data_IF_363052366573
#
_entry.id   IF_363052366573
#
_cell.length_a   1.000
_cell.length_b   1.000
_cell.length_c   1.000
_cell.angle_alpha   90.00
_cell.angle_beta   90.00
_cell.angle_gamma   90.00
#
_symmetry.space_group_name_H-M   'P 1'
#
loop_
_entity.id
_entity.type
_entity.pdbx_description
1 polymer ?
#
# COMPACT_ATOMS: atom_id res chain seq x y z
N UNK A 1 -2.41 53.26 30.73
CA UNK A 1 -2.83 51.62 30.40
C UNK A 1 -3.64 51.70 28.68
N UNK A 2 -3.12 51.25 27.68
CA UNK A 2 -3.12 50.82 26.76
C UNK A 2 -2.19 51.11 25.66
N UNK A 3 -1.02 50.00 25.76
CA UNK A 3 -0.36 50.00 24.36
C UNK A 3 -0.19 47.82 24.39
N UNK A 4 -0.78 47.30 24.96
CA UNK A 4 -0.94 45.79 24.84
C UNK A 4 -1.93 45.29 23.39
N UNK A 5 -2.48 46.26 23.18
CA UNK A 5 -3.32 45.04 22.34
C UNK A 5 -3.71 45.54 20.54
N UNK A 6 -2.68 46.54 20.54
CA UNK A 6 -2.20 46.79 18.53
C UNK A 6 -1.46 45.31 18.32
N UNK A 7 -0.64 45.33 18.76
CA UNK A 7 0.28 44.60 18.39
C UNK A 7 0.12 42.78 18.20
N UNK A 8 -0.88 41.99 19.74
CA UNK A 8 -1.04 41.02 19.10
C UNK A 8 -2.23 40.76 18.15
N UNK A 9 -2.62 42.05 17.35
CA UNK A 9 -3.98 42.19 16.84
C UNK A 9 -2.81 42.02 15.57
N UNK A 10 -2.29 42.19 15.14
CA UNK A 10 -1.34 42.17 13.55
C UNK A 10 -1.19 40.99 13.32
N UNK A 11 0.29 40.56 14.42
CA UNK A 11 0.25 39.32 14.07
C UNK A 11 -0.51 38.24 14.26
N UNK A 12 -1.63 37.86 14.44
CA UNK A 12 -2.88 37.15 14.05
C UNK A 12 -3.14 36.92 12.78
N UNK A 13 -3.56 38.55 12.33
CA UNK A 13 -4.22 38.34 10.91
C UNK A 13 -2.86 37.97 10.09
N UNK A 14 -1.23 37.88 10.40
CA UNK A 14 -0.68 37.36 9.76
C UNK A 14 -0.01 36.24 9.73
N UNK A 15 -0.72 35.74 10.96
CA UNK A 15 -0.72 33.97 10.70
C UNK A 15 -1.87 33.67 10.19
N UNK A 16 -2.93 33.66 10.33
CA UNK A 16 -3.81 33.27 8.69
C UNK A 16 -4.28 33.46 7.95
N UNK A 17 -3.20 34.87 7.29
CA UNK A 17 -3.03 34.79 6.38
C UNK A 17 -1.80 33.95 5.52
N UNK A 18 -0.91 33.58 6.39
CA UNK A 18 0.45 32.63 6.15
C UNK A 18 0.01 31.31 5.86
N UNK A 19 -1.14 31.29 7.10
CA UNK A 19 -2.22 29.67 6.72
C UNK A 19 -2.59 29.75 5.74
N UNK A 20 -3.18 30.65 5.42
CA UNK A 20 -4.26 30.46 4.28
C UNK A 20 -3.20 30.18 2.76
N UNK A 21 -2.10 30.58 2.61
CA UNK A 21 -1.20 30.59 1.55
C UNK A 21 -0.86 28.91 1.38
N UNK A 22 -0.58 28.88 2.67
CA UNK A 22 0.26 27.19 2.75
C UNK A 22 -0.58 26.52 2.55
N UNK A 23 -2.31 26.70 2.82
CA UNK A 23 -2.86 25.27 2.51
C UNK A 23 -3.23 25.78 1.36
N UNK A 24 -2.50 26.27 0.73
CA UNK A 24 -3.15 25.89 -1.05
C UNK A 24 -1.61 25.64 -1.99
N UNK A 25 -0.58 25.49 -0.80
CA UNK A 25 0.80 24.89 -1.69
C UNK A 25 0.84 23.61 -1.24
N UNK A 26 1.56 22.79 -2.34
CA UNK A 26 1.82 21.27 -2.27
C UNK A 26 2.96 20.85 -0.71
N UNK A 27 2.34 19.83 -0.26
CA UNK A 27 3.22 19.72 1.05
C UNK A 27 4.69 19.71 0.43
N UNK A 28 5.23 18.90 -0.44
CA UNK A 28 6.08 19.39 -1.24
C UNK A 28 6.93 21.07 -0.36
N UNK A 29 6.62 21.53 -1.11
CA UNK A 29 6.52 23.13 -0.67
C UNK A 29 6.91 23.63 0.87
N UNK A 30 5.34 23.14 1.11
CA UNK A 30 5.11 22.82 2.73
C UNK A 30 6.35 22.76 3.83
N UNK A 31 6.91 21.48 3.44
CA UNK A 31 7.68 21.08 4.31
C UNK A 31 9.43 21.51 4.24
N UNK A 32 9.46 22.27 3.53
CA UNK A 32 10.89 23.24 3.46
C UNK A 32 10.59 24.72 4.23
N UNK A 33 9.06 25.12 4.58
CA UNK A 33 9.10 26.03 5.55
C UNK A 33 9.69 25.70 6.83
N UNK A 34 9.49 24.80 7.21
CA UNK A 34 10.10 23.75 8.37
C UNK A 34 11.60 24.05 8.63
N UNK A 35 12.38 24.48 7.94
CA UNK A 35 13.47 24.58 7.69
C UNK A 35 13.97 26.06 8.09
N UNK A 36 12.82 27.22 7.77
CA UNK A 36 13.16 28.39 7.98
C UNK A 36 13.38 28.78 9.39
N UNK A 37 12.84 28.48 9.90
CA UNK A 37 12.56 28.85 11.54
C UNK A 37 11.46 28.42 12.46
N UNK A 38 11.75 28.43 13.90
CA UNK A 38 10.73 27.38 14.84
C UNK A 38 9.36 28.25 14.55
N UNK A 39 8.97 29.68 14.39
CA UNK A 39 7.76 29.74 14.13
C UNK A 39 6.86 28.89 13.01
N UNK A 40 7.89 29.05 11.67
CA UNK A 40 7.21 28.65 10.25
C UNK A 40 7.07 27.20 10.47
N UNK A 41 7.88 25.98 11.40
CA UNK A 41 8.02 24.72 11.84
C UNK A 41 6.75 24.63 13.12
N UNK A 42 5.60 25.64 13.56
CA UNK A 42 4.89 25.45 14.48
C UNK A 42 3.37 25.61 13.81
N UNK A 43 3.63 26.64 12.85
CA UNK A 43 2.44 26.44 11.66
C UNK A 43 2.41 25.94 11.20
N UNK A 44 3.50 24.99 10.59
CA UNK A 44 3.16 23.84 9.25
C UNK A 44 2.81 23.05 10.72
N UNK A 45 3.30 22.31 11.10
CA UNK A 45 2.94 21.20 12.90
C UNK A 45 1.47 21.54 12.97
N UNK A 46 0.84 22.64 13.01
CA UNK A 46 -0.43 23.01 13.77
C UNK A 46 -1.63 22.38 13.31
N UNK A 47 -2.65 22.16 14.02
CA UNK A 47 -4.20 21.30 13.52
C UNK A 47 -4.81 22.38 12.61
N UNK A 48 -4.44 23.13 12.94
CA UNK A 48 -5.39 24.56 11.91
C UNK A 48 -5.25 24.80 10.64
N UNK A 49 -3.74 24.42 10.58
CA UNK A 49 -3.11 24.09 9.05
C UNK A 49 -3.72 22.89 7.99
N UNK A 50 -3.42 21.64 9.09
CA UNK A 50 -3.73 20.31 8.38
C UNK A 50 -5.26 20.44 8.49
N UNK A 51 -6.22 20.59 9.02
CA UNK A 51 -7.63 21.05 8.91
C UNK A 51 -7.97 21.98 7.49
N UNK A 52 -7.33 22.65 7.49
CA UNK A 52 -7.50 24.27 6.39
C UNK A 52 -6.85 23.26 4.98
N UNK A 53 -5.80 22.59 5.20
CA UNK A 53 -4.98 22.19 4.31
C UNK A 53 -5.98 20.61 3.38
N UNK A 54 -6.44 20.20 4.59
CA UNK A 54 -7.28 18.93 3.98
C UNK A 54 -8.76 19.64 3.73
N UNK A 55 -9.34 20.52 3.94
CA UNK A 55 -10.58 20.95 3.09
C UNK A 55 -10.37 21.62 1.97
N UNK A 56 -9.35 22.01 1.12
CA UNK A 56 -8.45 22.54 0.12
C UNK A 56 -8.63 21.54 -0.84
N UNK A 57 -8.08 20.05 -0.24
CA UNK A 57 -7.65 19.31 -0.55
C UNK A 57 -8.63 18.11 -1.02
N UNK A 58 -9.78 18.14 -0.77
CA UNK A 58 -10.47 17.25 -0.34
C UNK A 58 -11.07 16.16 -1.39
N UNK A 59 -11.15 16.43 -2.70
CA UNK A 59 -11.17 15.93 -4.31
C UNK A 59 -9.89 15.35 -4.66
N UNK A 60 -9.22 16.19 -3.83
CA UNK A 60 -7.75 15.62 -4.08
C UNK A 60 -6.60 14.24 -3.84
N UNK A 61 -6.87 13.07 -4.42
CA UNK A 61 -5.84 12.43 -3.94
C UNK A 61 -4.31 11.94 -4.17
N UNK A 62 -3.07 12.03 -3.71
CA UNK A 62 -1.73 11.77 -3.35
C UNK A 62 -1.72 11.11 -4.45
N UNK A 63 0.15 10.95 -4.82
CA UNK A 63 -0.08 10.12 -5.57
C UNK A 63 0.23 8.88 -5.45
N UNK A 64 -0.02 7.69 -5.90
CA UNK A 64 0.39 6.50 -5.58
C UNK A 64 1.07 5.28 -6.73
N UNK A 65 1.53 4.47 -6.68
CA UNK A 65 2.43 3.49 -7.37
C UNK A 65 1.86 1.80 -7.13
N UNK A 66 1.95 0.78 -8.20
CA UNK A 66 2.16 -0.33 -7.68
C UNK A 66 3.14 -0.75 -8.48
N UNK A 67 3.65 -1.38 -7.07
CA UNK A 67 5.17 -1.89 -7.19
C UNK A 67 5.10 -3.51 -7.47
N UNK A 68 6.01 -4.07 -8.11
CA UNK A 68 6.52 -5.63 -8.47
C UNK A 68 7.33 -5.72 -7.12
N UNK A 69 7.64 -6.36 -6.38
CA UNK A 69 8.52 -6.73 -5.23
C UNK A 69 8.96 -7.76 -5.20
N UNK A 70 9.27 -8.48 -6.58
CA UNK A 70 10.13 -9.78 -7.12
C UNK A 70 11.65 -8.76 -8.00
N UNK A 71 10.84 -8.33 -8.85
CA UNK A 71 11.42 -7.28 -9.82
C UNK A 71 12.47 -5.76 -9.18
N UNK A 72 11.60 -5.68 -8.21
CA UNK A 72 11.29 -3.96 -7.40
C UNK A 72 10.84 -2.82 -8.78
N UNK A 73 10.21 -3.43 -9.64
CA UNK A 73 9.90 -2.74 -10.84
C UNK A 73 8.66 -1.69 -10.66
N UNK A 74 8.11 -0.03 -10.31
CA UNK A 74 7.46 0.21 -10.45
C UNK A 74 6.17 0.17 -12.11
N UNK A 75 5.23 -0.63 -11.56
CA UNK A 75 4.37 -1.20 -12.79
C UNK A 75 3.38 -0.54 -12.94
N UNK A 76 2.57 0.28 -12.23
CA UNK A 76 1.64 1.19 -12.71
C UNK A 76 1.94 2.75 -11.79
N UNK A 77 1.89 3.80 -12.42
CA UNK A 77 2.48 5.14 -11.93
C UNK A 77 1.12 6.18 -11.63
N UNK A 78 0.80 6.87 -10.66
CA UNK A 78 -0.12 7.63 -10.85
C UNK A 78 0.58 9.11 -9.97
N UNK A 79 0.97 10.15 -10.91
CA UNK A 79 1.90 11.13 -10.14
C UNK A 79 1.17 12.52 -10.94
N UNK A 80 1.86 13.64 -10.22
CA UNK A 80 1.89 14.86 -10.36
C UNK A 80 0.19 15.25 -9.87
N UNK A 81 -0.26 14.63 -8.29
CA UNK A 81 -0.75 14.45 -7.91
C UNK A 81 -0.83 16.28 -7.18
N UNK A 82 -1.60 17.24 -7.41
CA UNK A 82 -1.56 18.82 -6.26
C UNK A 82 -1.18 18.36 -4.96
N UNK A 83 -1.64 17.24 -4.14
CA UNK A 83 -1.13 17.04 -2.86
C UNK A 83 -0.02 17.23 -2.18
N UNK A 84 0.72 16.74 -3.10
CA UNK A 84 2.66 16.51 -3.20
C UNK A 84 3.09 17.38 -3.67
N UNK A 85 2.59 17.63 -4.95
CA UNK A 85 3.30 18.67 -5.86
C UNK A 85 4.59 17.67 -6.61
N UNK A 86 4.62 16.40 -7.07
CA UNK A 86 5.34 15.74 -7.33
C UNK A 86 5.29 15.37 -8.92
N UNK A 87 6.61 16.00 -9.70
CA UNK A 87 6.42 15.38 -10.83
C UNK A 87 6.98 14.33 -11.58
N UNK A 88 7.75 13.69 -10.30
CA UNK A 88 7.68 12.01 -11.00
C UNK A 88 7.09 10.98 -10.50
N UNK A 89 7.42 10.02 -10.87
CA UNK A 89 6.92 8.95 -9.91
C UNK A 89 7.36 8.66 -8.46
N UNK A 90 6.30 8.18 -7.93
CA UNK A 90 7.05 7.65 -6.31
C UNK A 90 8.27 6.67 -6.64
N UNK A 91 8.21 5.63 -7.64
CA UNK A 91 9.50 4.71 -8.26
C UNK A 91 10.49 5.34 -8.92
N UNK A 92 10.51 6.58 -8.83
CA UNK A 92 11.98 7.50 -9.66
C UNK A 92 12.37 8.33 -8.04
N UNK A 93 11.54 8.93 -7.36
CA UNK A 93 11.77 9.36 -6.16
C UNK A 93 12.84 8.16 -4.99
N UNK A 94 12.02 6.68 -5.47
CA UNK A 94 12.81 5.68 -4.28
C UNK A 94 14.34 5.57 -5.18
N UNK A 95 13.90 5.32 -6.10
CA UNK A 95 15.19 5.15 -7.07
C UNK A 95 16.52 5.96 -6.93
N UNK A 96 16.41 7.08 -6.78
CA UNK A 96 17.06 8.78 -6.38
C UNK A 96 17.55 8.70 -5.05
N UNK A 97 16.55 8.11 -4.13
CA UNK A 97 16.48 8.41 -2.75
C UNK A 97 17.77 7.10 -2.27
N UNK A 98 17.53 5.97 -2.91
CA UNK A 98 18.75 4.61 -3.16
C UNK A 98 19.93 5.18 -2.93
N UNK A 99 19.97 5.54 -4.45
CA UNK A 99 21.32 6.30 -5.20
C UNK A 99 22.05 7.12 -4.28
N UNK A 100 21.48 7.97 -3.88
CA UNK A 100 21.90 9.33 -3.11
C UNK A 100 22.30 8.42 -1.42
N UNK A 101 21.67 7.71 -1.16
CA UNK A 101 21.56 7.32 0.35
C UNK A 101 22.71 6.26 0.24
N UNK A 102 22.84 5.26 -0.33
CA UNK A 102 23.70 4.21 -0.06
C UNK A 102 24.29 3.88 -1.36
N UNK A 103 24.76 5.08 -2.29
CA UNK A 103 25.68 5.61 -3.12
C UNK A 103 26.21 3.48 -3.61
N UNK A 104 27.47 3.75 -3.91
CA UNK A 104 28.01 2.41 -4.60
C UNK A 104 27.22 1.03 -3.45
N UNK A 105 26.51 1.21 -2.62
CA UNK A 105 26.44 0.35 -1.89
C UNK A 105 24.41 -0.04 -2.21
N UNK A 106 23.46 0.97 -3.30
CA UNK A 106 22.83 0.73 -4.29
C UNK A 106 22.21 -0.56 -4.11
N UNK A 107 23.65 -1.47 -4.93
CA UNK A 107 22.93 -2.66 -5.52
C UNK A 107 22.56 -3.40 -4.52
N UNK A 108 23.23 -3.38 -3.09
CA UNK A 108 22.92 -4.66 -2.09
C UNK A 108 21.61 -4.20 -1.42
N UNK A 109 21.06 -3.52 -1.68
CA UNK A 109 19.66 -2.96 -0.59
C UNK A 109 18.73 -3.12 -1.38
N UNK A 110 17.34 -3.43 -1.03
CA UNK A 110 16.07 -3.53 -1.84
C UNK A 110 15.14 -3.16 -0.95
N UNK A 111 13.78 -2.63 -1.84
CA UNK A 111 12.76 -2.21 -0.86
C UNK A 111 11.79 -3.87 -0.68
N UNK A 112 11.56 -3.94 0.54
CA UNK A 112 11.08 -5.28 0.83
C UNK A 112 9.61 -5.05 0.89
N UNK A 113 9.31 -3.49 1.37
CA UNK A 113 7.91 -3.26 1.75
C UNK A 113 7.62 -2.08 1.95
N UNK A 114 6.12 -1.83 1.17
CA UNK A 114 5.41 -0.55 0.98
C UNK A 114 4.28 -0.33 1.63
N UNK A 115 3.83 1.22 2.07
CA UNK A 115 2.50 1.00 3.02
C UNK A 115 1.84 2.09 2.00
N UNK A 116 0.66 2.55 3.06
CA UNK A 116 -0.31 3.36 1.83
C UNK A 116 -0.27 4.79 2.65
N UNK A 117 1.22 4.81 3.90
CA UNK A 117 1.16 6.32 4.70
C UNK A 117 2.65 6.63 4.33
N UNK A 118 3.33 6.14 2.74
CA UNK A 118 4.33 6.59 2.81
C UNK A 118 5.62 6.09 3.51
N UNK A 119 5.54 4.42 4.41
CA UNK A 119 6.22 4.15 4.54
C UNK A 119 6.71 3.14 3.32
N UNK A 120 8.88 3.31 3.45
CA UNK A 120 8.89 1.44 2.94
C UNK A 120 10.03 1.32 3.54
N UNK A 121 10.02 -0.06 3.56
CA UNK A 121 11.27 -0.73 4.51
C UNK A 121 12.16 -1.30 3.75
N UNK A 122 13.70 -0.81 3.94
CA UNK A 122 14.85 -1.29 3.09
C UNK A 122 15.72 -1.59 3.63
N UNK A 123 16.43 -2.79 3.31
CA UNK A 123 17.01 -3.17 3.77
C UNK A 123 18.15 -4.04 2.83
N UNK A 124 19.49 -4.91 3.24
CA UNK A 124 20.21 -5.23 2.80
C UNK A 124 20.84 -6.53 3.00
N UNK A 125 20.07 -7.36 3.79
CA UNK A 125 20.86 -8.51 4.26
C UNK A 125 19.59 -9.26 4.61
N UNK A 126 18.52 -9.27 5.34
CA UNK A 126 17.41 -10.06 5.00
C UNK A 126 15.93 -9.22 4.73
N UNK A 127 15.03 -10.53 3.64
CA UNK A 127 14.02 -10.00 3.00
C UNK A 127 12.82 -10.14 4.46
N UNK A 128 12.62 -8.65 5.50
CA UNK A 128 11.58 -8.98 6.40
C UNK A 128 10.52 -9.60 5.95
N UNK A 129 9.26 -10.12 6.79
CA UNK A 129 7.98 -11.16 6.53
C UNK A 129 7.04 -9.67 6.15
N UNK A 130 6.97 -8.64 6.87
CA UNK A 130 6.10 -7.76 6.68
C UNK A 130 7.25 -6.71 7.45
N UNK A 131 5.89 -5.16 7.26
CA UNK A 131 5.77 -3.98 7.88
C UNK A 131 4.05 -3.59 8.31
N UNK A 132 3.93 -3.34 9.31
CA UNK A 132 2.63 -3.15 9.65
C UNK A 132 2.42 -1.71 10.13
N UNK A 133 1.31 -0.98 9.91
CA UNK A 133 1.36 0.55 10.61
C UNK A 133 -0.24 0.59 11.49
N UNK A 134 -0.10 1.17 12.80
CA UNK A 134 -1.03 1.31 13.20
C UNK A 134 -1.40 3.55 13.18
N UNK A 135 -2.84 3.24 12.84
CA UNK A 135 -2.67 4.77 12.14
C UNK A 135 -4.15 5.07 13.06
N UNK A 136 -3.73 6.12 13.13
CA UNK A 136 -5.42 6.70 13.90
C UNK A 136 -6.01 8.26 12.87
N UNK A 137 -6.93 8.75 13.11
CA UNK A 137 -7.12 9.70 12.10
C UNK A 137 -6.40 10.00 10.84
N UNK A 138 -5.82 9.14 10.09
CA UNK A 138 -4.74 9.74 10.03
C UNK A 138 -3.44 9.19 9.71
N UNK A 139 -3.13 9.76 11.38
CA UNK A 139 -1.40 10.06 12.15
C UNK A 139 -1.25 8.57 12.09
N UNK A 140 -0.15 8.42 11.20
CA UNK A 140 0.74 7.31 12.01
C UNK A 140 1.15 7.08 13.27
N UNK A 141 0.73 6.45 14.50
CA UNK A 141 0.88 6.44 15.73
C UNK A 141 2.60 5.26 15.76
N UNK A 142 2.67 4.36 15.29
CA UNK A 142 3.17 3.21 15.49
C UNK A 142 3.65 2.60 13.92
N UNK A 143 4.63 1.76 14.12
CA UNK A 143 5.31 0.78 12.95
C UNK A 143 5.88 -0.50 13.70
N UNK A 144 5.54 -1.75 12.87
CA UNK A 144 5.89 -3.04 13.74
C UNK A 144 6.71 -3.43 12.59
N UNK A 145 7.68 -4.25 12.46
CA UNK A 145 8.76 -5.30 11.62
C UNK A 145 8.79 -6.16 11.39
N UNK A 146 8.21 -6.75 11.09
CA UNK A 146 8.38 -8.43 11.53
C UNK A 146 8.90 -9.38 10.37
N UNK A 147 9.63 -10.48 11.35
CA UNK A 147 10.39 -11.68 10.47
C UNK A 147 9.52 -12.99 10.96
N UNK A 148 8.98 -13.41 10.18
CA UNK A 148 8.75 -14.54 10.18
C UNK A 148 9.79 -16.17 10.14
N UNK A 149 9.30 -16.40 10.35
CA UNK A 149 10.28 -17.90 10.15
C UNK A 149 9.41 -19.06 9.45
N UNK A 150 10.15 -19.32 8.40
CA UNK A 150 9.91 -20.20 7.28
C UNK A 150 9.78 -21.31 7.97
N UNK A 151 8.31 -22.34 8.36
CA UNK A 151 7.59 -23.34 8.77
C UNK A 151 6.90 -23.86 8.11
N UNK A 152 6.90 -25.05 7.38
CA UNK A 152 5.95 -26.18 7.06
C UNK A 152 5.05 -26.87 8.21
N UNK A 153 3.77 -27.57 8.06
CA UNK A 153 3.23 -28.08 8.65
C UNK A 153 3.09 -27.60 10.24
N UNK A 154 2.57 -26.61 10.53
CA UNK A 154 2.79 -25.94 11.95
C UNK A 154 1.42 -25.84 12.04
N UNK A 155 1.15 -25.97 13.54
CA UNK A 155 0.27 -25.20 14.01
C UNK A 155 0.13 -23.79 14.27
N UNK A 156 1.34 -23.34 14.75
CA UNK A 156 1.73 -21.93 14.82
C UNK A 156 2.95 -21.03 13.57
N UNK A 157 2.85 -19.95 14.51
CA UNK A 157 3.95 -19.32 13.08
C UNK A 157 4.77 -18.41 14.51
N UNK A 158 5.75 -18.86 14.13
CA UNK A 158 6.83 -17.74 14.85
C UNK A 158 7.28 -16.46 14.33
N UNK A 159 7.17 -15.24 15.15
CA UNK A 159 7.33 -13.87 14.81
C UNK A 159 8.67 -13.35 15.63
N UNK A 160 9.33 -12.94 14.69
CA UNK A 160 10.45 -11.72 15.61
C UNK A 160 9.48 -10.69 15.46
N UNK A 161 9.56 -9.73 15.93
CA UNK A 161 8.69 -8.09 15.74
C UNK A 161 9.17 -7.12 16.29
N UNK A 162 9.73 -6.36 15.34
CA UNK A 162 10.02 -5.10 16.36
C UNK A 162 9.05 -4.08 16.53
N UNK A 163 9.47 -3.34 17.29
CA UNK A 163 7.86 -1.98 17.72
C UNK A 163 8.74 -0.42 17.79
N UNK A 164 8.11 0.28 16.87
CA UNK A 164 8.87 1.40 16.98
C UNK A 164 8.11 2.37 18.56
N UNK A 165 7.18 1.99 19.19
CA UNK A 165 6.95 2.52 20.44
C UNK A 165 7.76 1.43 21.35
N UNK A 166 8.42 0.73 21.32
CA UNK A 166 9.70 0.03 22.42
C UNK A 166 11.07 0.63 22.04
N UNK A 167 11.00 0.38 20.72
CA UNK A 167 12.10 0.18 19.85
C UNK A 167 13.23 -1.19 20.30
N UNK A 168 12.45 -1.97 20.39
CA UNK A 168 12.61 -2.87 20.60
C UNK A 168 12.23 -4.61 20.18
N UNK A 169 13.11 -5.53 19.98
CA UNK A 169 12.22 -6.79 18.91
C UNK A 169 12.12 -7.80 19.95
N UNK A 170 10.70 -8.37 20.27
CA UNK A 170 10.10 -9.47 20.55
C UNK A 170 10.29 -10.64 19.69
N UNK A 171 9.66 -11.99 20.87
CA UNK A 171 9.01 -13.10 20.04
C UNK A 171 7.98 -12.94 20.25
N UNK A 172 7.46 -14.01 19.09
CA UNK A 172 5.98 -13.90 19.77
C UNK A 172 5.57 -15.28 18.59
N UNK A 173 4.95 -16.32 19.10
CA UNK A 173 3.98 -17.11 18.72
C UNK A 173 2.85 -17.34 18.48
N UNK A 174 2.28 -17.16 16.90
CA UNK A 174 1.19 -16.99 16.87
C UNK A 174 0.34 -18.40 16.66
N UNK A 175 -0.91 -18.64 17.42
CA UNK A 175 -1.36 -19.78 16.74
C UNK A 175 -2.23 -19.80 16.08
N UNK A 176 -2.79 -21.01 15.15
CA UNK A 176 -3.42 -21.19 14.33
C UNK A 176 -4.73 -22.02 14.63
N UNK A 177 -5.80 -22.40 14.43
CA UNK A 177 -7.06 -22.58 14.47
C UNK A 177 -6.68 -24.53 13.67
N UNK A 178 -5.94 -24.49 12.98
CA UNK A 178 -5.78 -25.87 12.71
C UNK A 178 -4.53 -25.76 11.75
N UNK A 179 -3.64 -27.02 11.12
CA UNK A 179 -2.34 -27.02 10.58
C UNK A 179 -2.58 -26.49 9.61
N UNK A 180 -1.35 -25.45 9.23
CA UNK A 180 -1.27 -25.11 8.19
C UNK A 180 0.48 -25.33 7.48
N UNK A 181 0.26 -26.09 6.26
CA UNK A 181 1.26 -26.67 5.28
C UNK A 181 2.11 -25.92 5.07
N UNK A 182 2.00 -24.27 4.54
CA UNK A 182 3.18 -23.18 4.19
C UNK A 182 2.59 -21.79 4.41
N UNK A 183 3.22 -21.09 5.49
CA UNK A 183 2.50 -19.72 5.06
C UNK A 183 3.85 -19.18 4.00
N UNK A 184 3.53 -18.32 3.23
CA UNK A 184 4.26 -17.07 2.44
C UNK A 184 4.65 -16.29 3.38
N UNK A 185 5.86 -16.56 4.33
CA UNK A 185 6.54 -15.11 4.81
C UNK A 185 7.07 -13.93 4.15
N UNK A 186 6.77 -14.11 2.72
CA UNK A 186 7.12 -12.92 2.02
C UNK A 186 5.61 -12.57 1.43
N UNK A 187 6.28 -11.24 1.00
CA UNK A 187 4.68 -10.53 0.28
C UNK A 187 3.82 -10.27 0.91
N UNK A 188 3.75 -9.94 2.15
CA UNK A 188 2.00 -9.63 2.94
C UNK A 188 1.76 -8.50 2.32
N UNK A 189 0.33 -7.93 2.55
CA UNK A 189 -0.43 -6.99 2.85
C UNK A 189 -0.62 -6.61 3.84
N UNK A 190 -0.89 -5.48 3.99
CA UNK A 190 -0.40 -4.54 5.15
C UNK A 190 -1.75 -3.58 5.42
N UNK A 191 -2.48 -3.87 6.45
CA UNK A 191 -3.61 -3.06 6.03
C UNK A 191 -4.29 -3.25 7.74
N UNK A 192 -4.46 -1.64 8.43
CA UNK A 192 -4.45 -1.79 9.11
C UNK A 192 -4.02 -2.13 10.76
N UNK A 193 -2.62 -2.01 11.03
CA UNK A 193 -2.12 -2.79 12.00
C UNK A 193 -2.04 -4.38 11.61
N UNK A 194 -2.90 -4.95 10.74
CA UNK A 194 -2.49 -6.03 10.19
C UNK A 194 -1.57 -6.77 9.59
N UNK A 195 -1.29 -7.39 9.18
CA UNK A 195 -0.10 -8.51 8.33
C UNK A 195 -1.51 -9.69 8.04
N UNK A 196 -1.71 -9.78 6.69
CA UNK A 196 -2.11 -11.28 5.68
C UNK A 196 -1.04 -11.87 4.48
N UNK A 197 -0.53 -12.73 4.87
CA UNK A 197 0.13 -13.55 4.69
C UNK A 197 -0.56 -14.78 3.88
N UNK A 198 -0.57 -15.60 2.30
CA UNK A 198 -0.73 -16.22 1.52
C UNK A 198 -0.10 -17.54 2.48
N UNK A 199 -1.23 -18.65 2.58
CA UNK A 199 -0.94 -19.64 2.60
C UNK A 199 -1.26 -21.02 1.76
N UNK A 200 -0.35 -21.86 1.37
CA UNK A 200 -0.26 -22.69 0.60
C UNK A 200 -0.97 -24.13 1.33
N UNK A 201 -1.93 -24.15 0.91
CA UNK A 201 -2.52 -25.61 1.67
C UNK A 201 -2.61 -26.87 0.41
N UNK A 202 -1.87 -27.70 0.35
CA UNK A 202 -1.52 -28.40 -0.72
C UNK A 202 -1.02 -27.53 -2.03
N UNK A 203 -1.30 -28.43 -3.19
CA UNK A 203 -1.12 -27.79 -4.66
C UNK A 203 -2.45 -26.72 -5.08
N UNK A 204 -3.35 -26.53 -3.34
CA UNK A 204 -4.61 -26.10 -4.74
C UNK A 204 -5.67 -25.19 -4.27
N UNK A 205 -5.24 -25.00 -2.48
CA UNK A 205 -6.35 -24.06 -1.73
C UNK A 205 -5.37 -23.44 -1.52
N UNK A 206 -5.02 -22.24 -1.78
CA UNK A 206 -4.85 -20.87 -0.96
C UNK A 206 -5.92 -20.44 0.45
N UNK A 207 -4.71 -19.98 1.10
CA UNK A 207 -6.18 -19.31 2.50
C UNK A 207 -5.20 -17.81 2.60
N UNK A 208 -5.48 -17.32 3.49
CA UNK A 208 -5.27 -16.10 3.90
C UNK A 208 -5.32 -15.98 5.35
N UNK A 209 -4.03 -16.03 5.52
CA UNK A 209 -3.56 -16.15 7.52
C UNK A 209 -3.26 -15.17 7.67
N UNK A 210 -4.02 -14.27 8.26
CA UNK A 210 -3.96 -12.28 9.19
C UNK A 210 -3.52 -12.29 10.71
N UNK A 211 -2.49 -11.64 10.84
CA UNK A 211 -2.63 -11.47 12.26
C UNK A 211 -2.63 -9.92 12.68
N UNK A 212 -3.05 -9.63 13.69
CA UNK A 212 -3.25 -8.04 13.86
C UNK A 212 -2.19 -7.85 14.94
N UNK A 213 -0.82 -7.27 14.94
CA UNK A 213 -0.08 -6.55 15.20
C UNK A 213 -0.11 -6.00 16.40
N UNK A 214 -1.05 -5.28 16.86
CA UNK A 214 -1.32 -4.66 17.68
C UNK A 214 -3.08 -5.12 18.94
N UNK A 215 -3.06 -6.43 18.14
CA UNK A 215 -4.18 -6.97 19.11
C UNK A 215 -3.53 -7.15 20.67
N UNK A 216 -4.62 -7.17 21.97
CA UNK A 216 -4.06 -7.40 23.10
C UNK A 216 -4.88 -8.76 23.97
N UNK A 217 -4.59 -9.29 24.79
CA UNK A 217 -5.05 -10.49 25.04
C UNK A 217 -5.40 -12.13 24.27
N UNK A 218 -5.85 -12.23 24.72
CA UNK A 218 -6.13 -13.58 23.86
C UNK A 218 -5.85 -13.42 22.03
N UNK A 219 -6.26 -12.64 21.93
CA UNK A 219 -6.28 -12.27 20.24
C UNK A 219 -4.89 -12.12 20.04
N UNK A 220 -3.78 -11.78 20.86
CA UNK A 220 -2.58 -11.41 20.09
C UNK A 220 -1.71 -12.81 20.23
N UNK A 221 -2.21 -14.03 20.44
CA UNK A 221 -1.36 -15.41 20.43
C UNK A 221 -2.75 -15.92 19.22
N UNK A 222 -3.50 -15.43 18.51
CA UNK A 222 -4.10 -16.04 17.72
C UNK A 222 -4.12 -15.43 16.08
N UNK A 223 -3.89 -16.33 15.09
CA UNK A 223 -4.19 -15.90 14.16
C UNK A 223 -5.62 -16.41 13.24
N UNK A 224 -6.11 -15.71 12.20
CA UNK A 224 -7.28 -15.86 11.27
C UNK A 224 -6.34 -16.14 10.24
N UNK A 225 -7.22 -17.10 10.01
CA UNK A 225 -7.47 -17.95 8.98
C UNK A 225 -8.54 -17.43 7.51
N UNK A 226 -8.58 -17.29 6.68
CA UNK A 226 -9.47 -17.16 5.53
C UNK A 226 -9.41 -17.79 4.43
N UNK A 227 -10.50 -18.44 4.03
CA UNK A 227 -10.40 -19.31 2.85
C UNK A 227 -11.00 -17.83 2.11
N UNK A 228 -10.44 -18.46 0.53
CA UNK A 228 -10.81 -17.20 -0.46
C UNK A 228 -11.67 -17.92 -1.40
N UNK A 229 -12.92 -17.29 -1.55
CA UNK A 229 -14.06 -17.75 -2.35
C UNK A 229 -13.73 -18.70 -3.62
N UNK A 230 -14.40 -19.52 -4.03
CA UNK A 230 -14.28 -20.25 -5.47
C UNK A 230 -13.04 -21.19 -5.26
N UNK A 231 -12.68 -22.05 -4.37
CA UNK A 231 -11.20 -22.58 -4.73
C UNK A 231 -11.75 -23.85 -5.67
N UNK A 232 -12.69 -24.29 -6.34
CA UNK A 232 -12.59 -24.91 -6.98
C UNK A 232 -11.37 -24.77 -8.20
N UNK A 233 -11.68 -26.11 -8.75
CA UNK A 233 -9.97 -26.33 -9.29
C UNK A 233 -9.56 -25.47 -10.76
N UNK A 234 -9.35 -24.77 -10.29
CA UNK A 234 -8.36 -23.59 -11.89
C UNK A 234 -7.24 -23.20 -12.00
N UNK A 235 -6.35 -24.05 -11.85
CA UNK A 235 -5.03 -24.08 -11.86
C UNK A 235 -4.24 -22.42 -12.78
N UNK A 236 -5.26 -22.25 -14.06
CA UNK A 236 -4.75 -21.11 -14.34
C UNK A 236 -5.44 -19.82 -14.27
N UNK A 237 -5.98 -19.60 -12.96
CA UNK A 237 -6.61 -18.17 -12.80
C UNK A 237 -6.03 -17.47 -12.07
N UNK A 238 -5.53 -16.73 -12.30
CA UNK A 238 -4.67 -15.67 -12.02
C UNK A 238 -5.92 -14.54 -10.69
N UNK A 239 -5.29 -14.36 -10.05
CA UNK A 239 -5.60 -13.16 -8.95
C UNK A 239 -5.01 -11.87 -8.32
N UNK A 240 -5.58 -11.12 -8.00
CA UNK A 240 -4.50 -9.91 -7.37
C UNK A 240 -5.54 -10.34 -6.02
N UNK A 241 -4.54 -10.14 -4.79
CA UNK A 241 -4.98 -9.75 -3.84
C UNK A 241 -4.18 -8.77 -3.32
N UNK A 242 -5.39 -7.42 -2.68
CA UNK A 242 -4.65 -6.50 -2.53
C UNK A 242 -5.64 -5.32 -1.91
N UNK A 243 -5.75 -3.61 -1.33
CA UNK A 243 -6.55 -3.28 -0.99
C UNK A 243 -7.33 -1.92 -2.07
N UNK A 244 -8.34 -1.83 -1.62
CA UNK A 244 -9.14 -0.11 -1.75
C UNK A 244 -9.51 0.46 -0.96
N UNK A 245 -9.61 1.64 -0.79
CA UNK A 245 -10.23 2.64 0.27
C UNK A 245 -10.13 1.86 1.72
N UNK A 246 -9.32 1.62 2.37
CA UNK A 246 -9.15 1.06 3.58
C UNK A 246 -9.52 -0.64 3.72
N UNK A 247 -10.05 -1.10 2.50
CA UNK A 247 -10.46 -2.50 2.91
C UNK A 247 -9.59 -3.46 1.85
N UNK A 248 -9.59 -4.59 2.53
CA UNK A 248 -8.76 -5.86 1.45
C UNK A 248 -10.07 -6.65 0.55
N UNK A 249 -9.38 -6.18 -0.61
CA UNK A 249 -9.74 -6.67 -2.06
C UNK A 249 -9.23 -7.65 -2.68
N UNK A 250 -9.68 -8.93 -3.25
CA UNK A 250 -9.58 -9.62 -3.68
C UNK A 250 -10.54 -9.82 -5.19
N UNK A 251 -9.41 -10.07 -6.34
CA UNK A 251 -10.02 -10.53 -7.51
C UNK A 251 -9.40 -11.78 -8.62
N UNK A 252 -10.37 -12.28 -8.64
CA UNK A 252 -10.17 -13.67 -9.93
C UNK A 252 -11.08 -13.75 -10.71
N UNK A 253 -10.14 -14.16 -11.76
CA UNK A 253 -11.34 -14.31 -13.01
C UNK A 253 -11.72 -15.54 -12.79
N UNK A 254 -13.19 -16.34 -12.87
CA UNK A 254 -13.48 -17.73 -12.74
C UNK A 254 -14.68 -18.33 -14.08
N UNK A 255 -14.55 -19.42 -14.25
CA UNK A 255 -15.39 -20.10 -15.47
C UNK A 255 -16.74 -19.49 -14.48
N UNK A 256 -17.53 -19.38 -15.70
CA UNK A 256 -18.90 -19.11 -15.28
C UNK A 256 -20.28 -20.07 -16.39
N UNK A 257 -20.44 -21.08 -16.09
CA UNK A 257 -21.51 -21.91 -16.72
C UNK A 257 -22.53 -21.14 -17.31
N UNK A 258 -22.59 -20.97 -18.41
CA UNK A 258 -23.81 -20.42 -19.09
C UNK A 258 -25.38 -21.28 -19.45
N UNK A 259 -26.19 -20.91 -19.63
CA UNK A 259 -27.44 -21.22 -19.66
C UNK A 259 -27.59 -21.85 -21.13
N UNK A 260 -26.62 -22.19 -21.85
CA UNK A 260 -26.26 -23.08 -23.43
C UNK A 260 -25.45 -24.20 -22.93
N UNK A 261 -25.32 -24.36 -21.66
CA UNK A 261 -23.92 -25.42 -21.05
C UNK A 261 -22.47 -24.64 -21.59
N UNK A 262 -22.28 -23.94 -22.31
CA UNK A 262 -21.47 -23.28 -22.65
C UNK A 262 -20.36 -22.79 -21.62
N UNK A 263 -18.90 -22.55 -21.77
CA UNK A 263 -17.92 -22.26 -20.10
C UNK A 263 -18.07 -20.39 -21.14
N UNK A 264 -18.49 -19.93 -20.16
CA UNK A 264 -17.70 -18.05 -20.30
C UNK A 264 -16.64 -17.87 -19.11
N UNK A 265 -16.23 -16.95 -18.97
CA UNK A 265 -15.45 -16.28 -18.13
C UNK A 265 -15.50 -15.48 -17.47
N UNK A 266 -15.74 -14.74 -16.52
CA UNK A 266 -16.29 -13.66 -15.73
C UNK A 266 -15.43 -13.42 -14.77
N UNK A 267 -14.94 -12.35 -14.86
CA UNK A 267 -14.14 -11.31 -13.26
C UNK A 267 -14.86 -11.21 -12.26
N UNK A 268 -14.90 -11.71 -10.89
CA UNK A 268 -15.33 -11.59 -9.71
C UNK A 268 -14.41 -10.51 -8.99
N UNK A 269 -14.87 -9.81 -8.06
CA UNK A 269 -14.20 -8.46 -6.85
C UNK A 269 -15.21 -9.05 -5.56
N UNK A 270 -14.23 -8.93 -5.11
CA UNK A 270 -14.45 -9.46 -2.92
C UNK A 270 -13.74 -8.74 -2.31
N UNK A 271 -14.66 -7.72 -1.26
CA UNK A 271 -14.02 -7.44 -0.29
C UNK A 271 -14.26 -8.32 1.32
N UNK A 272 -13.02 -8.20 1.81
CA UNK A 272 -13.46 -8.88 3.26
C UNK A 272 -13.75 -7.80 4.02
N UNK A 273 -15.78 -8.36 4.48
CA UNK A 273 -15.71 -7.55 5.46
C UNK A 273 -16.12 -8.52 6.61
N UNK A 274 -15.61 -8.03 8.29
CA UNK A 274 -16.37 -8.65 9.17
C UNK A 274 -15.72 -9.74 9.37
N UNK A 275 -14.12 -10.45 8.40
CA UNK A 275 -13.68 -11.78 8.66
C UNK A 275 -14.37 -12.44 7.40
N UNK A 276 -14.84 -12.00 6.65
CA UNK A 276 -15.64 -12.92 5.56
C UNK A 276 -15.58 -12.29 4.38
N UNK A 277 -15.37 -12.65 3.45
CA UNK A 277 -15.57 -12.34 2.23
C UNK A 277 -17.20 -12.34 1.43
N UNK A 278 -16.76 -10.94 1.13
CA UNK A 278 -18.27 -10.08 0.55
C UNK A 278 -18.20 -10.01 -0.90
N UNK A 279 -19.12 -10.31 -2.09
CA UNK A 279 -19.20 -9.77 -3.62
C UNK A 279 -19.38 -8.37 -3.93
N UNK A 280 -18.69 -7.85 -4.26
CA UNK A 280 -19.01 -6.79 -4.76
C UNK A 280 -19.18 -6.28 -6.34
N UNK A 281 -18.28 -6.90 -6.85
CA UNK A 281 -18.61 -7.00 -8.50
C UNK A 281 -18.72 -8.09 -9.17
N UNK A 282 -19.48 -8.43 -10.23
CA UNK A 282 -19.46 -9.73 -10.85
C UNK A 282 -19.55 -9.13 -12.49
N UNK A 283 -18.63 -9.37 -13.33
CA UNK A 283 -18.91 -8.58 -14.93
C UNK A 283 -18.35 -10.18 -15.47
N UNK A 284 -19.09 -10.25 -16.73
CA UNK A 284 -18.91 -11.26 -17.63
C UNK A 284 -17.89 -10.52 -18.89
N UNK A 285 -16.75 -10.05 -19.64
CA UNK A 285 -17.06 -9.16 -20.25
C UNK A 285 -16.45 -10.51 -22.09
N UNK A 286 -16.78 -9.67 -22.72
CA UNK A 286 -17.23 -10.71 -23.95
C UNK A 286 -15.90 -10.95 -24.86
N UNK A 287 -14.53 -9.98 -24.01
CA UNK A 287 -13.23 -9.59 -24.05
C UNK A 287 -12.79 -10.94 -23.74
N UNK A 288 -12.66 -11.48 -22.45
CA UNK A 288 -11.99 -12.41 -22.04
C UNK A 288 -12.64 -13.38 -22.55
N UNK A 289 -11.59 -14.28 -23.37
CA UNK A 289 -11.58 -15.53 -23.77
C UNK A 289 -11.34 -16.80 -23.41
N UNK A 290 -9.86 -16.88 -22.74
CA UNK A 290 -9.28 -17.67 -22.53
C UNK A 290 -8.79 -16.93 -20.72
N UNK A 291 -8.46 -17.81 -19.53
CA UNK A 291 -8.14 -17.27 -18.46
C UNK A 291 -6.69 -16.94 -18.22
N UNK A 292 -6.33 -16.91 -19.19
CA UNK A 292 -4.73 -15.83 -19.90
C UNK A 292 -4.41 -14.89 -20.25
N UNK A 293 -6.05 -14.39 -20.85
CA UNK A 293 -6.09 -13.27 -21.96
C UNK A 293 -5.33 -12.41 -20.71
N UNK A 294 -5.97 -12.01 -19.20
CA UNK A 294 -6.32 -10.63 -18.55
C UNK A 294 -5.25 -11.37 -17.29
N UNK A 295 -4.86 -10.49 -16.43
CA UNK A 295 -4.23 -10.93 -15.56
C UNK A 295 -4.59 -9.72 -14.59
N UNK A 296 -5.54 -10.03 -13.56
CA UNK A 296 -5.68 -8.52 -12.89
C UNK A 296 -4.62 -8.41 -11.64
N UNK A 297 -4.31 -7.01 -11.51
CA UNK A 297 -3.48 -6.36 -11.01
C UNK A 297 -3.44 -6.03 -9.61
N UNK A 298 -4.36 -5.19 -9.42
CA UNK A 298 -4.26 -3.83 -8.62
C UNK A 298 -6.02 -3.02 -8.68
N UNK A 299 -6.33 -2.65 -7.10
CA UNK A 299 -7.94 -1.71 -7.51
C UNK A 299 -7.15 -0.14 -6.99
N UNK A 300 -7.62 0.45 -7.77
CA UNK A 300 -7.25 1.89 -7.40
C UNK A 300 -7.83 2.48 -6.06
N UNK A 301 -6.13 2.81 -4.89
CA UNK A 301 -6.60 3.12 -3.93
C UNK A 301 -7.27 3.67 -3.29
N UNK A 302 -7.60 5.02 -4.05
CA UNK A 302 -9.07 5.79 -3.58
C UNK A 302 -10.11 5.82 -3.96
N UNK A 303 -10.11 4.69 -5.29
CA UNK A 303 -11.65 4.38 -6.05
C UNK A 303 -11.70 2.97 -6.39
N UNK A 304 -12.41 2.53 -5.53
CA UNK A 304 -12.80 1.25 -5.97
C UNK A 304 -13.49 0.59 -6.87
N UNK A 305 -14.16 1.87 -7.34
CA UNK A 305 -14.82 1.50 -8.86
C UNK A 305 -14.07 1.54 -10.18
N UNK A 306 -12.64 1.60 -10.15
CA UNK A 306 -11.19 1.40 -11.05
C UNK A 306 -10.48 0.32 -10.31
N UNK A 307 -10.43 -0.50 -11.57
CA UNK A 307 -9.51 -1.80 -11.53
C UNK A 307 -8.77 -1.54 -12.81
N UNK A 308 -7.41 -2.45 -12.43
CA UNK A 308 -6.28 -2.64 -13.31
C UNK A 308 -5.86 -3.87 -13.27
N UNK A 309 -5.89 -4.43 -14.85
CA UNK A 309 -5.42 -5.64 -15.61
C UNK A 309 -4.11 -5.72 -16.51
N UNK A 310 -3.98 -6.68 -16.20
CA UNK A 310 -2.36 -6.81 -17.68
C UNK A 310 -3.38 -7.20 -18.78
N UNK A 311 -3.34 -7.11 -20.27
CA UNK A 311 -3.72 -7.77 -21.37
C UNK A 311 -2.57 -8.55 -22.17
N UNK A 312 -2.09 -9.84 -22.22
CA UNK A 312 -1.39 -10.70 -22.16
C UNK A 312 -1.68 -10.26 -23.99
N UNK A 313 -2.33 -10.63 -24.68
CA UNK A 313 -2.51 -10.37 -26.23
C UNK A 313 -1.88 -9.29 -26.72
N UNK A 314 -2.25 -7.79 -25.92
CA UNK A 314 -1.50 -6.84 -26.42
C UNK A 314 -0.51 -6.04 -25.72
N UNK A 315 -0.20 -6.78 -24.48
CA UNK A 315 0.91 -6.33 -23.74
C UNK A 315 0.85 -5.14 -23.18
N UNK A 316 -0.33 -4.72 -22.60
CA UNK A 316 -0.47 -3.26 -22.14
C UNK A 316 -1.24 -3.30 -20.97
N UNK A 317 -1.80 -2.31 -20.37
CA UNK A 317 -2.09 -1.76 -18.78
C UNK A 317 -3.89 -1.54 -19.48
N UNK A 318 -4.72 -2.38 -18.80
CA UNK A 318 -5.92 -2.35 -19.29
C UNK A 318 -6.66 -1.85 -17.81
N UNK A 319 -7.85 -0.96 -17.87
CA UNK A 319 -8.55 -0.83 -16.86
C UNK A 319 -10.15 -0.68 -16.86
N UNK A 320 -10.83 -1.38 -16.10
CA UNK A 320 -12.66 -1.35 -16.52
C UNK A 320 -12.87 -0.89 -14.85
N UNK A 321 -14.33 -0.77 -14.99
CA UNK A 321 -15.29 -0.39 -13.98
C UNK A 321 -15.73 -1.55 -13.27
N UNK A 322 -15.90 -1.43 -12.09
CA UNK A 322 -16.99 -2.45 -11.43
C UNK A 322 -18.42 -2.78 -12.18
N UNK A 323 -18.88 -1.70 -12.61
CA UNK A 323 -20.28 -2.01 -12.66
C UNK A 323 -20.50 -2.20 -14.67
N UNK A 324 -19.81 -1.24 -15.06
CA UNK A 324 -19.79 -1.36 -16.36
C UNK A 324 -18.99 -2.88 -17.78
N UNK A 325 -18.29 -3.28 -17.39
CA UNK A 325 -17.56 -4.33 -17.63
C UNK A 325 -16.89 -3.61 -19.02
N UNK A 326 -16.58 -2.42 -19.13
CA UNK A 326 -15.91 -2.06 -20.18
C UNK A 326 -14.38 -2.14 -20.21
N UNK A 327 -13.79 -2.66 -20.89
CA UNK A 327 -12.42 -2.44 -20.79
C UNK A 327 -11.68 -1.31 -21.42
N UNK A 328 -10.87 -0.45 -20.93
CA UNK A 328 -10.16 0.76 -21.49
C UNK A 328 -8.86 0.23 -21.91
N UNK A 329 -8.11 0.14 -22.97
CA UNK A 329 -6.41 -0.17 -23.03
C UNK A 329 -5.87 1.22 -22.77
N UNK A 330 -4.62 1.28 -21.92
CA UNK A 330 -4.27 2.23 -21.60
C UNK A 330 -2.59 2.00 -22.83
N UNK A 331 -2.40 3.65 -23.18
CA UNK A 331 -1.10 4.21 -23.49
C UNK A 331 0.09 4.10 -22.46
N UNK A 332 1.68 3.63 -22.62
CA UNK A 332 2.71 3.64 -21.61
C UNK A 332 2.87 4.85 -21.01
N UNK A 333 2.30 5.96 -21.31
CA UNK A 333 1.98 7.13 -20.35
C UNK A 333 0.93 8.07 -21.37
N UNK A 334 -0.02 8.10 -20.31
CA UNK A 334 -1.31 9.05 -20.77
C UNK A 334 -1.27 10.31 -19.66
N UNK A 335 -2.25 11.43 -20.13
CA UNK A 335 -2.35 12.82 -19.22
C UNK A 335 -3.45 13.02 -19.07
N UNK A 336 -3.81 13.31 -18.07
CA UNK A 336 -4.96 13.91 -17.90
C UNK A 336 -5.17 15.68 -18.16
N UNK A 337 -6.90 15.95 -18.04
CA UNK A 337 -6.65 17.43 -18.22
C UNK A 337 -6.12 18.25 -17.17
N UNK A 338 -6.30 17.82 -16.36
CA UNK A 338 -6.00 18.42 -14.63
C UNK A 338 -4.27 18.36 -14.72
N UNK A 339 -3.40 17.90 -15.54
CA UNK A 339 -2.40 17.93 -15.60
C UNK A 339 -1.48 16.54 -14.98
N UNK A 340 -2.50 15.72 -14.48
CA UNK A 340 -2.11 14.27 -13.65
C UNK A 340 -1.76 13.24 -14.47
N UNK A 341 -0.65 12.48 -14.42
CA UNK A 341 0.15 11.56 -15.30
C UNK A 341 -0.19 10.12 -14.84
N UNK A 342 -0.70 9.21 -15.71
CA UNK A 342 -0.23 7.78 -15.50
C UNK A 342 0.48 7.28 -16.45
N UNK A 343 1.39 6.09 -15.57
CA UNK A 343 2.09 5.36 -16.99
C UNK A 343 2.15 4.19 -16.15
N UNK A 344 2.80 2.96 -17.30
CA UNK A 344 2.87 1.49 -17.08
C UNK A 344 4.85 1.16 -17.18
N UNK A 345 4.94 0.36 -16.71
CA UNK A 345 6.11 -0.45 -17.05
C UNK A 345 5.61 -1.53 -18.72
N UNK A 346 5.73 -0.90 -19.44
CA UNK A 346 5.61 -1.80 -21.03
C UNK A 346 6.47 -2.34 -21.46
N UNK A 347 7.11 -2.89 -20.92
CA UNK A 347 8.86 -4.45 -20.88
C UNK A 347 8.08 -5.22 -20.01
N UNK A 348 7.53 -4.62 -19.25
CA UNK A 348 7.30 -5.62 -17.62
C UNK A 348 5.80 -6.69 -18.28
N UNK A 349 6.42 -7.97 -17.97
CA UNK A 349 5.33 -9.18 -18.43
C UNK A 349 5.06 -9.95 -16.66
N UNK A 350 3.68 -9.73 -16.31
CA UNK A 350 3.06 -10.50 -15.25
C UNK A 350 3.59 -12.66 -15.24
N UNK A 351 3.61 -12.76 -16.74
CA UNK A 351 4.25 -14.19 -16.83
C UNK A 351 5.82 -14.45 -15.93
N UNK A 352 6.33 -13.34 -15.65
CA UNK A 352 7.57 -13.55 -14.74
C UNK A 352 7.56 -14.17 -13.65
N UNK A 353 5.90 -14.17 -12.74
CA UNK A 353 5.72 -14.36 -11.78
C UNK A 353 4.73 -15.11 -11.45
N UNK A 354 4.18 -16.20 -12.25
CA UNK A 354 3.51 -16.65 -12.32
C UNK A 354 2.31 -17.51 -10.81
N UNK A 355 2.80 -17.16 -10.15
CA UNK A 355 2.36 -18.25 -8.82
C UNK A 355 1.63 -16.66 -7.71
N UNK A 356 2.36 -15.65 -7.79
CA UNK A 356 2.20 -15.11 -6.73
C UNK A 356 1.75 -13.56 -6.69
N UNK A 357 0.44 -13.06 -6.57
CA UNK A 357 0.85 -11.56 -6.09
C UNK A 357 1.83 -11.06 -5.47
N UNK A 358 3.06 -10.24 -6.41
CA UNK A 358 4.07 -9.89 -5.94
C UNK A 358 3.76 -8.64 -5.53
N UNK A 359 2.25 -7.97 -6.21
CA UNK A 359 2.34 -6.04 -5.81
C UNK A 359 2.48 -5.86 -4.44
N UNK A 360 2.91 -4.95 -4.63
CA UNK A 360 2.79 -3.78 -3.43
C UNK A 360 1.89 -2.84 -3.91
N UNK A 361 1.02 -1.95 -3.22
CA UNK A 361 0.57 -0.74 -3.61
C UNK A 361 1.85 0.01 -2.59
N UNK A 362 2.07 1.49 -3.03
CA UNK A 362 2.88 2.39 -2.56
C UNK A 362 1.81 4.31 -2.83
N UNK A 363 1.34 4.46 -1.58
CA UNK A 363 0.87 5.54 -1.65
C UNK A 363 1.55 6.32 -0.23
N UNK A 364 1.53 7.96 -1.02
CA UNK A 364 1.42 9.18 -0.19
C UNK A 364 0.59 8.93 0.68
N UNK A 365 0.55 9.37 1.93
CA UNK A 365 -0.31 9.86 2.86
C UNK A 365 -1.25 11.18 2.41
N UNK A 366 -2.05 11.74 2.80
CA UNK A 366 -2.65 13.22 2.36
C UNK A 366 -2.31 14.17 2.77
N UNK A 367 -1.51 13.95 4.16
CA UNK A 367 -0.57 14.77 5.18
C UNK A 367 0.45 14.34 5.64
N UNK A 368 1.14 15.55 5.75
CA UNK A 368 2.54 14.93 6.36
C UNK A 368 2.59 14.65 8.00
N UNK A 369 1.91 13.55 8.51
CA UNK A 369 2.13 12.77 9.42
C UNK A 369 3.79 12.65 10.19
N UNK A 370 3.91 13.58 11.13
CA UNK A 370 5.13 13.35 12.03
C UNK A 370 5.34 11.70 12.24
N UNK A 371 6.38 11.30 11.89
CA UNK A 371 6.80 9.58 11.89
C UNK A 371 7.21 9.07 13.27
N UNK A 372 6.62 8.39 14.02
CA UNK A 372 7.01 7.82 15.35
C UNK A 372 8.46 7.84 15.17
N UNK A 373 9.36 8.44 15.71
CA UNK A 373 10.98 8.19 16.51
C UNK A 373 10.97 6.98 17.66
N UNK A 374 11.71 6.07 17.23
CA UNK A 374 11.96 5.07 18.33
C UNK A 374 12.55 5.59 19.14
N UNK A 375 12.79 5.36 20.55
CA UNK A 375 13.56 6.13 21.98
C UNK A 375 14.74 5.27 21.75
N UNK A 376 15.76 6.13 21.92
CA UNK A 376 16.74 6.33 21.76
C UNK A 376 17.44 4.95 22.60
N UNK A 377 17.72 3.78 22.26
CA UNK A 377 17.61 2.90 22.55
C UNK A 377 19.86 2.54 22.56
N UNK A 378 20.61 1.94 23.20
CA UNK A 378 21.99 1.53 23.21
C UNK A 378 21.94 0.47 22.24
N UNK A 379 20.92 -0.29 22.78
CA UNK A 379 20.96 -1.53 22.17
C UNK A 379 20.39 -2.03 20.65
N UNK A 380 21.29 -3.21 20.07
CA UNK A 380 21.25 -3.48 18.74
C UNK A 380 20.04 -2.24 18.02
N UNK A 381 20.76 -0.96 17.15
CA UNK A 381 20.35 -0.39 16.08
C UNK A 381 20.51 -1.89 15.14
N UNK A 382 19.33 -2.02 14.27
CA UNK A 382 19.25 -2.84 13.08
C UNK A 382 18.58 -1.17 12.61
N UNK A 383 19.78 -0.30 11.98
CA UNK A 383 19.60 0.94 11.73
C UNK A 383 18.33 0.60 10.48
N UNK A 384 17.00 0.99 10.91
CA UNK A 384 15.34 0.77 9.62
C UNK A 384 15.52 2.33 9.85
N UNK A 385 16.44 2.67 8.92
CA UNK A 385 16.13 4.26 8.82
C UNK A 385 15.35 4.76 8.08
N UNK A 386 13.81 4.59 7.97
CA UNK A 386 12.56 5.52 7.54
C UNK A 386 13.35 6.75 7.57
N UNK A 387 13.49 7.71 6.61
CA UNK A 387 13.74 8.59 6.63
C UNK A 387 12.82 9.57 5.70
N UNK A 388 11.35 10.27 5.69
CA UNK A 388 11.34 11.12 4.46
C UNK A 388 12.51 11.93 3.94
N UNK A 389 12.83 12.27 2.91
CA UNK A 389 13.21 13.19 2.28
C UNK A 389 12.43 14.84 1.78
N UNK A 390 12.75 15.69 2.50
CA UNK A 390 12.20 17.01 1.32
C UNK A 390 13.77 17.47 1.12
N UNK A 391 13.16 17.53 -0.40
CA UNK A 391 13.82 18.04 -1.19
C UNK A 391 13.25 17.71 -2.81
#
# INVERSE_FOLDING_TARGET
MESGTKKKKIDYYTEDLVVNILARLPLKSITAFTLVCKEWKSIVESQYLHELFMSHHQDSHPSWSLMCRETHKEVIAHYRCDTWGLTQSLGSYISSFLTHKFGIHKEKVTVEAYTDVGLILVTDIYKPSGLATRIENGVVLGYKVVLMKDTTDTDDISLLIYSSETGLWSFNTVQSPYLLKRVAWFNPVSLNGNLYWLCYNNYRDHLVVSHNLYATGTESDQCRVIEFPHLENDVYFRRAFTTSQGSLMYMKIINEEKDDGSLGLKLCVWRLKSGKWEIVSEISPACIKSGLDYFPLAINPFDANKMYLWSEMHKCLVSTSLLKGKFRRHKKLEYSSDGRIMSFAGDWSPFEHLFNPCFSRFALPHWLHRIPSSPPTDKLRMRIRLRKRAT
#
